data_IF_834229411504
#
_entry.id   IF_834229411504
#
_cell.length_a   1.000
_cell.length_b   1.000
_cell.length_c   1.000
_cell.angle_alpha   90.00
_cell.angle_beta   90.00
_cell.angle_gamma   90.00
#
_symmetry.space_group_name_H-M   'P 1'
#
loop_
_entity.id
_entity.type
_entity.pdbx_description
1 polymer ?
#
# COMPACT_ATOMS: atom_id res chain seq x y z
N UNK A 1 -2.03 -17.75 -15.49
CA UNK A 1 -1.82 -16.80 -14.77
C UNK A 1 -0.08 -16.31 -15.22
N UNK A 2 0.67 -15.31 -15.31
CA UNK A 2 1.26 -14.79 -15.89
C UNK A 2 2.45 -15.33 -15.28
N UNK A 3 4.10 -15.24 -15.11
CA UNK A 3 5.02 -15.25 -14.45
C UNK A 3 5.15 -13.74 -13.85
N UNK A 4 4.79 -13.03 -14.72
CA UNK A 4 4.73 -11.49 -14.52
C UNK A 4 4.19 -11.31 -13.70
N UNK A 5 2.85 -11.60 -13.24
CA UNK A 5 1.32 -10.99 -12.84
C UNK A 5 1.94 -11.66 -11.68
N UNK A 6 2.28 -12.73 -11.27
CA UNK A 6 2.74 -13.48 -10.00
C UNK A 6 4.17 -12.89 -9.13
N UNK A 7 5.09 -12.36 -10.21
CA UNK A 7 6.28 -11.50 -9.24
C UNK A 7 5.90 -10.21 -8.75
N UNK A 8 4.75 -9.16 -9.64
CA UNK A 8 3.99 -8.33 -9.44
C UNK A 8 3.21 -8.69 -8.20
N UNK A 9 2.25 -9.41 -8.21
CA UNK A 9 1.97 -9.51 -6.74
C UNK A 9 2.54 -9.92 -5.20
N UNK A 10 3.54 -10.81 -5.40
CA UNK A 10 4.58 -10.87 -4.52
C UNK A 10 5.06 -9.46 -4.32
N UNK A 11 5.76 -9.17 -5.29
CA UNK A 11 5.94 -7.68 -4.66
C UNK A 11 5.40 -6.21 -4.09
N UNK A 12 3.84 -6.37 -4.29
CA UNK A 12 2.67 -5.74 -4.20
C UNK A 12 2.29 -6.02 -2.85
N UNK A 13 2.12 -7.15 -2.78
CA UNK A 13 1.74 -7.63 -1.08
C UNK A 13 3.14 -7.62 0.04
N UNK A 14 4.28 -8.01 0.02
CA UNK A 14 5.36 -7.90 0.39
C UNK A 14 5.50 -6.20 1.09
N UNK A 15 5.07 -5.13 0.21
CA UNK A 15 5.07 -3.87 0.78
C UNK A 15 3.90 -4.02 1.92
N UNK A 16 2.54 -3.88 1.16
CA UNK A 16 1.53 -4.35 2.35
C UNK A 16 1.71 -5.20 3.26
N UNK A 17 2.46 -6.03 3.55
CA UNK A 17 2.79 -6.93 4.89
C UNK A 17 3.86 -5.11 5.90
N UNK A 18 4.71 -5.09 5.11
CA UNK A 18 5.04 -4.21 5.86
C UNK A 18 4.61 -2.75 6.61
N UNK A 19 3.25 -2.34 5.82
CA UNK A 19 2.47 -1.30 5.89
C UNK A 19 1.93 -1.95 6.81
N UNK A 20 1.47 -3.17 6.90
CA UNK A 20 0.36 -3.59 8.45
C UNK A 20 0.99 -3.96 9.57
N UNK A 21 2.34 -4.43 9.14
CA UNK A 21 3.65 -4.34 10.48
C UNK A 21 3.61 -3.01 11.05
N UNK A 22 3.21 -1.98 10.79
CA UNK A 22 2.93 -0.60 11.65
C UNK A 22 4.61 0.26 10.98
N UNK A 23 4.88 -0.08 10.12
CA UNK A 23 5.87 0.90 9.28
C UNK A 23 4.61 1.19 8.51
N UNK A 24 5.03 3.01 9.21
CA UNK A 24 4.23 3.72 8.73
C UNK A 24 4.94 5.29 7.29
N UNK A 25 6.25 4.74 7.20
CA UNK A 25 7.21 5.63 6.50
C UNK A 25 6.53 6.10 5.18
N UNK A 26 6.43 7.62 4.89
CA UNK A 26 5.96 8.22 3.78
C UNK A 26 7.21 7.27 2.66
N UNK A 27 8.25 7.35 2.58
CA UNK A 27 8.71 6.42 1.77
C UNK A 27 8.18 5.13 1.42
N UNK A 28 7.78 3.94 2.31
CA UNK A 28 6.68 2.95 1.94
C UNK A 28 5.87 2.83 1.44
N UNK A 29 5.31 3.74 1.80
CA UNK A 29 4.08 4.33 0.68
C UNK A 29 4.27 4.62 -0.47
N UNK A 30 5.12 5.96 -0.39
CA UNK A 30 5.46 5.82 -2.16
C UNK A 30 6.10 4.60 -2.78
N UNK A 31 6.89 3.85 -2.22
CA UNK A 31 7.27 2.65 -2.69
C UNK A 31 6.54 1.66 -2.91
N UNK A 32 5.39 1.68 -2.33
CA UNK A 32 4.03 0.65 -2.46
C UNK A 32 3.09 1.47 -3.82
N UNK A 33 2.87 2.60 -3.86
CA UNK A 33 2.26 3.24 -4.82
C UNK A 33 3.00 3.38 -6.37
N UNK A 34 4.23 3.29 -6.30
CA UNK A 34 4.93 3.12 -7.22
C UNK A 34 5.20 1.39 -7.66
N UNK A 35 5.05 0.43 -7.12
CA UNK A 35 4.94 -0.68 -7.53
C UNK A 35 3.67 -1.11 -7.73
N UNK A 36 2.79 -0.39 -7.69
CA UNK A 36 1.24 -0.80 -8.13
C UNK A 36 0.94 -0.19 -9.59
N UNK A 37 1.79 0.93 -9.50
CA UNK A 37 1.65 1.61 -10.73
C UNK A 37 2.89 1.00 -12.15
N UNK A 38 3.62 0.41 -11.83
CA UNK A 38 4.53 0.22 -12.54
C UNK A 38 3.98 -1.16 -12.82
N UNK A 39 3.17 -2.27 -11.70
CA UNK A 39 2.74 -3.29 -12.22
C UNK A 39 1.60 -3.48 -13.14
N UNK A 40 1.14 -2.47 -13.21
CA UNK A 40 -0.53 -1.49 -13.98
C UNK A 40 0.21 -1.42 -15.53
N UNK A 41 1.59 -0.26 -15.30
CA UNK A 41 2.22 0.53 -16.58
C UNK A 41 2.63 -1.01 -17.42
N UNK A 42 3.21 -2.13 -16.64
CA UNK A 42 4.07 -3.22 -17.34
C UNK A 42 2.75 -3.93 -17.90
N UNK A 43 1.25 -4.38 -17.81
CA UNK A 43 0.61 -4.94 -17.50
C UNK A 43 0.74 -6.22 -17.21
N UNK A 44 1.13 -6.09 -16.16
CA UNK A 44 1.14 -7.27 -14.82
C UNK A 44 -0.03 -7.42 -14.38
N UNK A 45 -0.73 -6.73 -13.74
CA UNK A 45 -2.21 -6.50 -13.50
C UNK A 45 -3.10 -5.96 -14.12
N UNK A 46 -4.20 -6.03 -14.10
CA UNK A 46 -5.30 -5.02 -15.60
C UNK A 46 -5.76 -3.91 -14.06
N UNK A 47 -6.81 -3.12 -14.87
CA UNK A 47 -7.28 -1.87 -14.28
C UNK A 47 -7.99 -2.26 -12.77
N UNK A 48 -8.89 -3.00 -12.82
CA UNK A 48 -9.55 -3.57 -11.48
C UNK A 48 -8.88 -3.71 -10.17
N UNK A 49 -7.68 -4.63 -10.60
CA UNK A 49 -6.72 -5.45 -9.86
C UNK A 49 -5.83 -4.10 -9.11
N UNK A 50 -5.07 -2.58 -10.24
CA UNK A 50 -4.98 -1.54 -10.05
C UNK A 50 -5.61 -0.38 -8.96
N UNK A 51 -7.26 -0.92 -9.29
CA UNK A 51 -7.62 -0.06 -8.76
C UNK A 51 -8.17 -0.39 -6.91
N UNK A 52 -8.32 -1.61 -7.49
CA UNK A 52 -8.25 -2.62 -5.85
C UNK A 52 -6.92 -2.37 -5.17
N UNK A 53 -6.05 -2.20 -5.57
CA UNK A 53 -4.22 -1.97 -4.94
C UNK A 53 -4.61 -0.79 -4.59
N UNK A 54 -5.04 0.83 -5.54
CA UNK A 54 -4.81 1.96 -4.56
C UNK A 54 -6.27 2.10 -3.51
N UNK A 55 -7.19 1.58 -3.36
CA UNK A 55 -8.34 1.98 -2.47
C UNK A 55 -7.69 1.41 -1.37
N UNK A 56 -6.88 0.30 -1.44
CA UNK A 56 -6.02 -0.67 -0.33
C UNK A 56 -5.30 -0.06 0.35
N UNK A 57 -4.64 0.63 -0.26
CA UNK A 57 -3.24 1.84 0.06
C UNK A 57 -3.82 2.77 0.72
N UNK A 58 -5.25 3.55 0.05
CA UNK A 58 -5.69 4.91 0.82
C UNK A 58 -6.16 4.56 2.17
N UNK A 59 -6.87 2.99 2.12
CA UNK A 59 -7.45 3.06 3.68
C UNK A 59 -6.62 2.96 4.95
N UNK A 60 -5.15 1.76 4.27
CA UNK A 60 -4.31 1.84 5.14
C UNK A 60 -3.76 3.13 5.57
N UNK A 61 -3.41 4.33 4.88
CA UNK A 61 -3.19 5.59 5.23
C UNK A 61 -4.16 6.34 5.84
N UNK A 62 -5.50 5.74 5.46
CA UNK A 62 -6.65 6.62 6.62
C UNK A 62 -6.39 5.97 8.24
N UNK A 63 -6.15 4.55 7.88
CA UNK A 63 -6.24 4.30 9.36
C UNK A 63 -4.91 4.36 9.93
N UNK A 64 -3.93 4.40 9.56
CA UNK A 64 -2.82 4.75 10.10
C UNK A 64 -2.96 6.23 10.59
N UNK A 65 -2.80 6.93 10.00
CA UNK A 65 -3.23 8.87 10.01
C UNK A 65 -4.47 8.66 11.00
N UNK A 66 -5.61 8.34 11.38
CA UNK A 66 -6.68 8.30 12.41
C UNK A 66 -5.49 7.72 13.96
N UNK A 67 -5.20 6.90 13.50
CA UNK A 67 -4.51 6.21 15.37
C UNK A 67 -3.47 7.22 15.47
N UNK A 68 -2.51 8.00 14.88
CA UNK A 68 -1.68 8.69 14.99
C UNK A 68 -2.21 10.34 15.51
N UNK A 69 -3.92 10.44 15.13
CA UNK A 69 -4.39 11.62 15.29
C UNK A 69 -4.82 10.91 16.95
N UNK A 70 -5.41 10.06 17.09
CA UNK A 70 -6.03 9.48 18.15
C UNK A 70 -5.18 9.46 19.44
N UNK A 71 -3.87 8.55 19.32
CA UNK A 71 -2.59 9.10 20.07
C UNK A 71 -2.15 10.75 20.60
N UNK A 72 -1.96 11.72 19.80
CA UNK A 72 -1.97 12.83 19.78
C UNK A 72 -3.09 13.73 20.69
N UNK A 73 -4.54 12.82 20.88
CA UNK A 73 -5.54 13.67 21.43
C UNK A 73 -4.98 13.01 22.77
N UNK A 74 -4.83 12.15 23.14
CA UNK A 74 -4.25 11.14 24.31
C UNK A 74 -3.38 11.71 24.79
N UNK A 75 -2.45 12.01 24.22
CA UNK A 75 -1.16 12.86 25.03
C UNK A 75 -0.98 14.13 25.19
N UNK A 76 -2.15 15.00 25.08
CA UNK A 76 -2.57 16.50 25.09
C UNK A 76 -2.89 16.26 26.28
N UNK A 77 -1.88 17.16 27.36
CA UNK A 77 -2.47 17.50 28.56
C UNK A 77 -3.99 18.25 28.47
#
# INVERSE_FOLDING_TARGET
>A
MSRAHDTALAMIDSRFALLRDGDSSAQLHAETSMAIEMAHALGAIDIEEHRHYVVRLDRLYQIQSEAFLTDIRRSAP
#
